data_IF_027441742574
#
_entry.id   IF_027441742574
#
_cell.length_a   1.000
_cell.length_b   1.000
_cell.length_c   1.000
_cell.angle_alpha   90.00
_cell.angle_beta   90.00
_cell.angle_gamma   90.00
#
_symmetry.space_group_name_H-M   'P 1'
#
loop_
_entity.id
_entity.type
_entity.pdbx_description
1 polymer ?
#
# COMPACT_ATOMS: atom_id res chain seq x y z
N UNK A 1 -27.11 9.95 -46.21
CA UNK A 1 -26.61 10.98 -46.95
C UNK A 1 -25.62 11.43 -46.90
N UNK A 2 -24.09 10.91 -47.31
CA UNK A 2 -23.80 10.13 -48.68
C UNK A 2 -22.45 10.66 -48.76
N UNK A 3 -21.56 10.42 -49.73
CA UNK A 3 -20.17 10.78 -49.82
C UNK A 3 -19.01 10.12 -49.73
N UNK A 4 -18.75 9.21 -50.61
CA UNK A 4 -17.39 8.52 -50.85
C UNK A 4 -16.53 9.30 -51.58
N UNK A 5 -15.36 9.37 -51.69
CA UNK A 5 -14.56 9.91 -52.48
C UNK A 5 -14.24 8.77 -53.78
N UNK A 6 -14.02 9.01 -54.80
CA UNK A 6 -13.79 8.27 -56.00
C UNK A 6 -12.21 8.24 -56.06
N UNK A 7 -11.88 6.76 -56.32
CA UNK A 7 -10.49 6.75 -56.88
C UNK A 7 -10.14 7.41 -58.57
N UNK A 8 -9.27 8.17 -58.24
CA UNK A 8 -8.87 8.48 -60.04
C UNK A 8 -8.05 7.79 -60.24
N UNK A 9 -7.81 6.90 -61.39
CA UNK A 9 -6.97 6.24 -61.42
C UNK A 9 -5.85 7.00 -62.79
N UNK A 10 -4.59 6.92 -62.90
CA UNK A 10 -3.77 8.23 -63.83
C UNK A 10 -3.64 7.03 -64.69
N UNK A 11 -3.57 6.53 -65.98
CA UNK A 11 -2.59 6.29 -67.09
C UNK A 11 -1.99 6.62 -68.05
N UNK A 12 -0.53 6.72 -67.31
CA UNK A 12 0.44 7.38 -67.97
C UNK A 12 1.47 6.70 -68.02
N UNK A 13 2.11 5.37 -69.04
CA UNK A 13 3.23 4.69 -68.58
C UNK A 13 4.67 5.21 -69.29
N UNK A 14 5.28 5.58 -68.45
CA UNK A 14 6.85 5.55 -68.98
C UNK A 14 7.66 5.06 -68.24
N UNK A 15 8.38 4.15 -69.34
CA UNK A 15 9.38 3.33 -68.76
C UNK A 15 10.83 4.06 -68.93
N UNK A 16 11.38 4.26 -67.61
CA UNK A 16 12.49 4.55 -67.58
C UNK A 16 13.46 3.22 -67.34
N UNK A 17 14.14 3.05 -67.99
CA UNK A 17 15.63 2.09 -67.85
C UNK A 17 16.05 2.51 -66.87
N UNK A 18 16.74 2.51 -65.85
CA UNK A 18 17.65 2.26 -64.96
C UNK A 18 18.64 1.37 -64.34
N UNK A 19 19.76 1.57 -65.31
CA UNK A 19 21.10 1.13 -64.98
C UNK A 19 21.51 0.75 -63.57
N UNK A 20 21.40 -0.55 -63.53
CA UNK A 20 21.88 -1.11 -62.19
C UNK A 20 23.47 -1.29 -61.86
N UNK A 21 24.10 -0.18 -61.29
CA UNK A 21 24.80 0.18 -60.53
C UNK A 21 25.25 -0.35 -59.35
N UNK A 22 25.90 -1.74 -59.11
CA UNK A 22 26.44 -2.81 -58.16
C UNK A 22 26.97 -2.07 -57.27
N UNK A 23 26.81 -1.17 -56.53
CA UNK A 23 27.68 -0.41 -54.85
C UNK A 23 27.70 -1.69 -53.96
N UNK A 24 28.83 -2.64 -53.75
CA UNK A 24 28.92 -3.28 -52.93
C UNK A 24 28.85 -2.85 -51.44
N UNK A 25 28.13 -2.30 -50.62
CA UNK A 25 28.07 -1.06 -49.33
C UNK A 25 27.93 -2.89 -48.24
N UNK A 26 29.72 -3.09 -47.81
CA UNK A 26 29.82 -3.49 -46.96
C UNK A 26 29.25 -2.84 -45.46
N UNK A 27 28.29 -2.72 -44.83
CA UNK A 27 27.57 -3.10 -43.96
C UNK A 27 28.28 -3.50 -42.68
N UNK A 28 29.08 -2.61 -42.14
CA UNK A 28 29.31 -3.69 -40.57
C UNK A 28 28.82 -3.67 -39.84
N UNK A 29 28.22 -5.38 -39.20
CA UNK A 29 26.65 -5.26 -38.63
C UNK A 29 27.16 -4.90 -36.96
N UNK A 30 27.41 -3.68 -36.57
CA UNK A 30 27.39 -3.13 -34.88
C UNK A 30 26.28 -4.02 -34.73
N UNK A 31 26.81 -5.28 -34.09
CA UNK A 31 25.87 -5.98 -33.12
C UNK A 31 25.50 -5.17 -32.01
N UNK A 32 24.32 -4.73 -32.00
CA UNK A 32 24.07 -3.55 -30.56
C UNK A 32 23.29 -4.82 -29.85
N UNK A 33 24.27 -5.37 -28.39
CA UNK A 33 23.69 -6.05 -27.35
C UNK A 33 22.91 -5.70 -26.44
N UNK A 34 21.19 -5.49 -27.22
CA UNK A 34 20.26 -5.39 -26.24
C UNK A 34 20.31 -6.33 -25.17
N UNK A 35 20.70 -5.42 -24.07
CA UNK A 35 20.56 -6.20 -22.59
C UNK A 35 18.91 -6.39 -22.39
N UNK A 36 18.42 -7.67 -22.13
CA UNK A 36 16.79 -7.75 -21.95
C UNK A 36 16.82 -6.92 -20.70
N UNK A 37 15.13 -6.21 -21.04
CA UNK A 37 15.17 -5.26 -20.18
C UNK A 37 14.71 -6.25 -18.75
N UNK A 38 15.30 -5.44 -17.30
CA UNK A 38 15.08 -6.42 -16.43
C UNK A 38 14.26 -6.59 -15.73
N UNK A 39 13.46 -7.84 -16.02
CA UNK A 39 12.08 -7.85 -15.24
C UNK A 39 11.76 -7.24 -14.07
N UNK A 40 10.84 -6.55 -13.70
CA UNK A 40 11.38 -6.09 -12.29
C UNK A 40 10.82 -7.13 -11.07
N UNK A 41 11.54 -6.75 -9.91
CA UNK A 41 11.60 -8.03 -9.03
C UNK A 41 10.17 -7.97 -8.53
N UNK A 42 9.61 -8.88 -8.32
CA UNK A 42 8.22 -9.20 -8.07
C UNK A 42 8.31 -9.36 -6.65
N UNK A 43 7.67 -8.86 -5.69
CA UNK A 43 7.41 -8.58 -4.29
C UNK A 43 7.04 -9.72 -3.90
N UNK A 44 7.68 -11.20 -3.09
CA UNK A 44 6.89 -12.36 -2.82
C UNK A 44 6.12 -12.21 -1.52
N UNK A 45 5.26 -13.21 -2.44
CA UNK A 45 3.87 -13.14 -0.85
C UNK A 45 4.60 -13.47 0.43
N UNK A 46 3.90 -13.02 1.30
CA UNK A 46 4.17 -13.22 2.88
C UNK A 46 3.27 -14.72 3.15
N UNK A 47 4.49 -15.31 4.10
CA UNK A 47 3.64 -16.66 4.44
C UNK A 47 4.15 -16.41 6.26
N UNK A 48 3.82 -16.46 7.28
CA UNK A 48 3.95 -16.68 8.49
C UNK A 48 4.99 -17.86 9.10
N UNK A 49 5.96 -17.66 9.64
CA UNK A 49 6.51 -18.72 9.97
C UNK A 49 6.41 -19.67 10.29
N UNK A 50 6.73 -21.21 10.15
CA UNK A 50 6.53 -22.26 10.49
C UNK A 50 6.29 -22.37 11.93
N UNK A 51 5.28 -22.59 12.69
CA UNK A 51 4.79 -22.87 14.18
C UNK A 51 5.08 -21.91 15.08
N UNK A 52 4.81 -20.38 14.20
CA UNK A 52 4.83 -19.67 15.19
C UNK A 52 3.42 -19.31 15.18
N UNK A 53 2.98 -18.72 16.82
CA UNK A 53 1.80 -18.12 16.49
C UNK A 53 1.07 -17.25 16.21
N UNK A 54 0.42 -17.13 15.61
CA UNK A 54 -0.66 -16.36 14.91
C UNK A 54 -1.88 -15.20 14.94
N UNK A 55 -1.70 -14.63 14.62
CA UNK A 55 -2.95 -13.11 14.45
C UNK A 55 -3.74 -13.37 13.14
N UNK A 56 -4.97 -13.07 12.83
CA UNK A 56 -5.15 -12.76 11.69
C UNK A 56 -5.88 -11.37 11.22
N UNK A 57 -4.99 -10.89 10.08
CA UNK A 57 -5.25 -9.82 9.55
C UNK A 57 -6.23 -9.57 8.13
N UNK A 58 -6.81 -9.04 8.46
CA UNK A 58 -8.05 -8.12 7.57
C UNK A 58 -7.15 -7.17 7.13
N UNK A 59 -7.75 -6.53 5.68
CA UNK A 59 -7.55 -5.50 4.89
C UNK A 59 -8.69 -4.96 4.06
N UNK A 60 -8.96 -3.64 4.27
CA UNK A 60 -10.25 -2.72 3.56
C UNK A 60 -9.47 -1.52 2.88
N UNK A 61 -9.94 -1.33 1.99
CA UNK A 61 -9.54 0.01 1.15
C UNK A 61 -11.02 0.64 0.79
N UNK A 62 -10.71 1.68 0.67
CA UNK A 62 -12.10 2.79 0.47
C UNK A 62 -11.13 3.16 -0.86
N UNK A 63 -11.27 2.68 -2.39
CA UNK A 63 -10.28 3.29 -2.87
C UNK A 63 -11.02 3.58 -4.37
N UNK A 64 -10.49 4.35 -5.19
CA UNK A 64 -11.59 4.76 -6.60
C UNK A 64 -11.84 3.01 -7.55
N UNK A 65 -12.28 3.46 -8.17
CA UNK A 65 -12.64 2.68 -9.95
C UNK A 65 -11.59 2.42 -10.36
N UNK A 66 -10.23 1.34 -10.90
CA UNK A 66 -9.22 1.30 -11.23
C UNK A 66 -7.96 1.29 -10.44
N UNK A 67 -8.16 1.74 -9.00
CA UNK A 67 -6.95 1.75 -7.96
C UNK A 67 -7.05 0.46 -7.74
N UNK A 68 -5.60 -0.21 -7.15
CA UNK A 68 -5.60 -1.42 -6.14
C UNK A 68 -4.84 -0.84 -5.00
N UNK A 69 -5.13 -1.74 -4.12
CA UNK A 69 -4.49 -1.12 -2.83
C UNK A 69 -4.00 -2.88 -2.25
N UNK A 70 -3.02 -2.66 -1.55
CA UNK A 70 -2.30 -4.05 -0.76
C UNK A 70 -1.76 -3.58 0.49
N UNK A 71 -1.19 -4.47 1.55
CA UNK A 71 -0.48 -4.86 2.36
C UNK A 71 0.47 -5.20 2.45
N UNK A 72 1.52 -4.40 2.70
CA UNK A 72 2.75 -5.18 2.89
C UNK A 72 3.74 -5.33 3.91
N UNK A 73 4.01 -6.27 4.49
CA UNK A 73 4.64 -6.86 5.56
C UNK A 73 6.41 -6.70 5.41
N UNK A 74 7.04 -6.29 6.24
CA UNK A 74 8.16 -6.45 6.54
C UNK A 74 9.13 -7.76 7.13
N UNK A 75 9.51 -8.31 6.74
CA UNK A 75 10.87 -9.31 7.12
C UNK A 75 11.25 -9.00 8.22
N UNK A 76 12.19 -7.60 7.83
CA UNK A 76 12.73 -6.66 8.83
C UNK A 76 11.59 -5.65 9.56
N UNK A 77 11.23 -5.77 10.71
CA UNK A 77 10.05 -4.79 10.75
C UNK A 77 10.96 -3.61 11.23
N UNK A 78 11.81 -3.36 12.01
CA UNK A 78 12.36 -2.11 12.40
C UNK A 78 13.20 -1.04 11.46
N UNK A 79 13.93 -1.95 9.95
CA UNK A 79 14.51 -0.98 9.49
C UNK A 79 13.27 -1.21 8.05
N UNK A 80 12.10 -1.83 8.24
CA UNK A 80 10.86 -1.76 7.35
C UNK A 80 12.12 -2.44 5.94
N UNK A 81 12.70 -3.39 6.04
CA UNK A 81 13.54 -4.20 4.76
C UNK A 81 12.67 -5.45 4.66
N UNK A 82 12.79 -6.11 3.04
CA UNK A 82 12.35 -7.23 3.17
C UNK A 82 10.72 -7.23 2.86
N UNK A 83 10.15 -6.01 1.65
CA UNK A 83 8.42 -6.34 1.96
C UNK A 83 8.15 -7.53 1.37
N UNK A 84 7.02 -7.92 1.89
CA UNK A 84 6.03 -9.19 0.99
C UNK A 84 4.83 -8.59 1.23
N UNK A 85 4.16 -9.29 0.28
CA UNK A 85 2.84 -9.11 -0.38
C UNK A 85 1.73 -9.56 0.78
N UNK A 86 1.30 -9.36 1.96
CA UNK A 86 -0.19 -10.66 2.76
C UNK A 86 -1.30 -9.90 2.16
N UNK A 87 -1.76 -9.19 1.47
CA UNK A 87 -2.97 -8.91 0.77
C UNK A 87 -2.67 -8.08 -0.72
N UNK A 88 -3.87 -8.25 -1.29
CA UNK A 88 -3.79 -6.90 -2.52
C UNK A 88 -5.64 -7.59 -2.65
N UNK A 89 -6.00 -5.95 -2.75
CA UNK A 89 -7.98 -5.93 -3.07
C UNK A 89 -7.78 -4.74 -3.92
N UNK A 90 -9.20 -4.17 -4.39
CA UNK A 90 -9.57 -3.02 -5.25
C UNK A 90 -11.05 -2.52 -4.34
N UNK A 91 -11.65 -1.43 -5.47
CA UNK A 91 -12.70 -1.04 -4.91
C UNK A 91 -13.74 -2.08 -4.69
N UNK A 92 -13.75 -3.22 -6.18
CA UNK A 92 -14.86 -4.59 -6.30
C UNK A 92 -14.12 -5.81 -5.76
N UNK A 93 -12.66 -5.63 -5.52
CA UNK A 93 -12.59 -7.15 -4.58
C UNK A 93 -12.03 -6.83 -3.07
N UNK A 94 -12.55 -7.16 -2.48
CA UNK A 94 -11.66 -7.80 -0.93
C UNK A 94 -10.90 -8.79 -0.82
N UNK A 95 -9.86 -8.84 -0.53
CA UNK A 95 -8.89 -9.82 -0.01
C UNK A 95 -9.00 -10.90 0.92
N UNK A 96 -8.62 -11.81 1.15
CA UNK A 96 -8.68 -13.24 1.96
C UNK A 96 -7.71 -12.58 3.53
N UNK A 97 -8.02 -12.71 4.31
CA UNK A 97 -7.24 -12.50 5.55
C UNK A 97 -6.01 -13.44 5.43
N UNK A 98 -4.95 -12.77 5.85
CA UNK A 98 -3.61 -13.58 5.99
C UNK A 98 -3.12 -13.58 7.46
N UNK A 99 -2.71 -14.95 8.00
CA UNK A 99 -2.08 -15.54 8.92
C UNK A 99 -0.95 -14.32 9.33
N UNK A 100 -0.53 -13.55 10.28
CA UNK A 100 0.66 -13.22 10.86
C UNK A 100 1.36 -13.11 11.61
N UNK A 101 2.32 -13.09 11.82
CA UNK A 101 3.34 -13.78 13.60
C UNK A 101 2.90 -13.40 14.30
N UNK A 102 2.65 -13.26 15.65
CA UNK A 102 2.28 -12.66 16.61
C UNK A 102 3.28 -12.95 17.98
N UNK A 103 3.56 -12.18 18.66
CA UNK A 103 4.09 -11.72 19.85
C UNK A 103 5.40 -10.86 19.32
N UNK A 104 5.66 -10.22 17.80
CA UNK A 104 6.62 -9.94 17.50
C UNK A 104 5.95 -8.44 17.03
N UNK A 105 6.83 -7.43 17.02
CA UNK A 105 6.89 -6.24 16.32
C UNK A 105 6.51 -6.44 14.80
N UNK A 106 5.59 -6.16 14.42
CA UNK A 106 5.22 -6.48 12.54
C UNK A 106 5.25 -4.86 12.31
N UNK A 107 5.55 -4.40 11.33
CA UNK A 107 5.80 -3.42 10.28
C UNK A 107 5.28 -3.68 8.72
N UNK A 108 3.97 -3.16 9.02
CA UNK A 108 3.09 -2.93 7.27
C UNK A 108 3.43 -1.59 7.14
N UNK A 109 2.59 -1.66 5.32
CA UNK A 109 2.37 -0.52 4.42
C UNK A 109 0.54 -0.99 4.25
N UNK A 110 -0.09 -0.18 4.50
CA UNK A 110 -1.17 0.08 3.55
C UNK A 110 -0.60 1.03 2.13
N UNK A 111 -0.69 0.59 0.92
CA UNK A 111 -0.18 0.83 -0.13
C UNK A 111 -1.46 0.89 -1.32
N UNK A 112 -1.53 2.05 -1.95
CA UNK A 112 -2.30 2.31 -2.70
C UNK A 112 -1.85 2.92 -4.03
N UNK A 113 -2.03 1.68 -5.20
CA UNK A 113 -1.35 1.70 -6.25
C UNK A 113 -2.47 2.57 -7.80
N UNK A 114 -1.95 3.62 -8.14
CA UNK A 114 -3.00 4.30 -9.73
C UNK A 114 -2.92 3.49 -10.73
N UNK A 115 -3.53 3.51 -11.76
CA UNK A 115 -3.51 3.27 -13.45
C UNK A 115 -2.06 3.71 -13.80
N UNK A 116 -1.94 5.35 -13.51
CA UNK A 116 -1.06 6.11 -13.92
C UNK A 116 0.10 5.78 -13.39
N UNK A 117 0.47 4.43 -12.37
CA UNK A 117 1.67 4.52 -11.75
C UNK A 117 2.32 4.83 -10.45
N UNK A 118 1.18 6.06 -10.18
CA UNK A 118 1.70 6.90 -9.06
C UNK A 118 1.21 6.27 -7.92
N UNK A 119 1.51 6.14 -6.64
CA UNK A 119 1.15 5.83 -5.01
C UNK A 119 1.11 6.51 -4.11
N UNK A 120 0.51 5.89 -3.10
CA UNK A 120 0.65 6.40 -1.76
C UNK A 120 0.54 5.39 -0.78
N UNK A 121 1.76 5.68 0.57
CA UNK A 121 1.98 4.59 1.22
C UNK A 121 1.31 5.19 2.95
N UNK A 122 0.60 4.66 3.65
CA UNK A 122 0.95 4.45 4.89
C UNK A 122 1.17 3.27 5.56
N UNK A 123 2.55 3.69 6.66
CA UNK A 123 3.77 2.67 7.12
C UNK A 123 3.17 2.58 8.88
N UNK A 124 2.61 1.58 9.34
CA UNK A 124 2.77 1.61 10.60
C UNK A 124 3.46 0.25 11.54
N UNK A 125 3.53 -0.11 12.31
CA UNK A 125 4.17 -0.80 13.37
C UNK A 125 3.49 -1.38 14.44
N UNK A 126 3.08 -2.65 14.98
CA UNK A 126 2.15 -3.22 16.21
C UNK A 126 3.01 -4.32 16.57
N UNK A 127 2.60 -4.77 17.81
CA UNK A 127 2.31 -6.09 18.16
C UNK A 127 1.71 -7.07 18.13
N UNK A 128 1.25 -7.98 17.07
CA UNK A 128 0.07 -8.40 17.34
C UNK A 128 0.02 -9.85 17.91
N UNK A 129 -0.99 -9.90 18.77
CA UNK A 129 -1.55 -10.51 19.96
C UNK A 129 -1.99 -11.88 19.58
N UNK A 130 -1.35 -13.36 19.86
CA UNK A 130 -1.68 -14.66 19.00
C UNK A 130 -3.93 -14.69 19.60
N UNK A 131 -4.10 -15.31 18.41
CA UNK A 131 -5.72 -15.66 18.29
C UNK A 131 -6.32 -14.29 17.60
N UNK A 132 -6.09 -13.13 18.38
CA UNK A 132 -6.64 -12.06 17.40
C UNK A 132 -7.00 -11.50 16.13
N UNK A 133 -7.93 -10.64 15.79
CA UNK A 133 -8.32 -10.07 14.53
C UNK A 133 -8.09 -9.19 14.20
N UNK A 134 -6.89 -8.57 13.46
CA UNK A 134 -6.56 -7.13 13.10
C UNK A 134 -7.24 -6.42 11.99
N UNK A 135 -7.66 -5.32 12.30
CA UNK A 135 -8.28 -4.64 10.24
C UNK A 135 -7.61 -3.57 9.93
N UNK A 136 -6.51 -3.76 8.96
CA UNK A 136 -5.75 -2.31 8.08
C UNK A 136 -6.88 -1.69 7.19
N UNK A 137 -7.62 -1.00 7.97
CA UNK A 137 -8.72 -0.06 7.26
C UNK A 137 -8.24 1.74 6.78
N UNK A 138 -8.18 1.39 5.09
CA UNK A 138 -7.06 2.55 4.88
C UNK A 138 -8.40 2.82 3.73
N UNK A 139 -7.75 4.55 3.51
CA UNK A 139 -8.60 5.06 2.31
C UNK A 139 -7.94 5.99 1.50
N UNK A 140 -8.19 6.42 0.03
CA UNK A 140 -7.49 7.84 -0.87
C UNK A 140 -8.08 8.63 -0.10
N UNK A 141 -7.89 9.68 -0.19
CA UNK A 141 -8.07 10.65 -0.25
C UNK A 141 -7.65 12.40 -0.67
N UNK A 142 -8.25 13.29 -1.12
CA UNK A 142 -7.26 14.25 -1.85
C UNK A 142 -5.88 14.91 -1.19
N UNK A 143 -5.49 14.34 -0.31
CA UNK A 143 -3.97 14.79 0.12
C UNK A 143 -3.26 13.52 0.24
N UNK A 144 -3.94 12.02 -0.61
CA UNK A 144 -3.09 11.25 -0.48
C UNK A 144 -3.43 9.99 0.08
N UNK A 145 -3.36 9.38 0.79
CA UNK A 145 -4.07 8.12 1.35
C UNK A 145 -3.69 8.05 3.00
N UNK A 146 -5.03 7.76 3.76
CA UNK A 146 -4.82 7.49 5.52
C UNK A 146 -4.99 5.57 5.54
N UNK A 147 -4.48 5.10 6.64
CA UNK A 147 -4.81 4.12 7.16
C UNK A 147 -4.92 3.98 8.66
N UNK A 148 -5.94 3.07 9.18
CA UNK A 148 -5.42 2.93 10.58
C UNK A 148 -5.25 1.45 10.68
N UNK A 149 -4.54 0.79 11.72
CA UNK A 149 -4.38 -0.54 12.54
C UNK A 149 -5.57 -0.63 14.26
N UNK A 150 -6.63 -1.55 13.59
CA UNK A 150 -7.88 -1.61 14.18
C UNK A 150 -7.80 -2.90 15.21
N UNK A 151 -7.99 -3.28 16.07
CA UNK A 151 -7.75 -4.70 16.72
C UNK A 151 -9.71 -5.07 16.45
N UNK A 152 -10.21 -5.81 15.41
CA UNK A 152 -11.28 -6.08 15.24
C UNK A 152 -11.52 -7.35 15.87
N UNK A 153 -10.72 -7.74 16.55
CA UNK A 153 -11.52 -9.38 17.48
C UNK A 153 -12.99 -9.33 17.66
N UNK A 154 -14.16 -8.37 17.83
CA UNK A 154 -14.56 -8.52 18.17
C UNK A 154 -15.55 -7.40 17.55
N UNK A 155 -15.94 -7.38 16.18
CA UNK A 155 -16.51 -6.91 14.72
C UNK A 155 -17.43 -5.51 15.35
N UNK A 156 -17.83 -5.72 16.32
CA UNK A 156 -18.95 -5.03 16.61
C UNK A 156 -18.39 -3.82 17.40
N UNK A 157 -17.26 -4.12 17.87
CA UNK A 157 -16.85 -3.12 18.97
C UNK A 157 -15.28 -2.80 18.36
N UNK A 158 -14.85 -2.62 17.34
CA UNK A 158 -13.43 -2.42 17.10
C UNK A 158 -13.03 -1.08 17.50
N UNK A 159 -11.89 -1.43 17.99
CA UNK A 159 -11.36 0.20 18.58
C UNK A 159 -9.85 -0.30 17.67
N UNK A 160 -9.48 1.61 18.25
CA UNK A 160 -7.30 1.29 17.88
C UNK A 160 -6.73 0.59 18.21
N UNK A 161 -5.63 0.18 17.08
CA UNK A 161 -4.81 -1.15 17.99
C UNK A 161 -3.72 -0.31 18.85
N UNK A 162 -4.11 -0.20 20.44
CA UNK A 162 -3.17 0.55 21.34
C UNK A 162 -1.48 0.85 21.21
N UNK A 163 -0.96 -0.92 20.43
CA UNK A 163 0.73 -0.96 20.38
C UNK A 163 0.71 -0.29 18.99
N UNK A 164 -0.14 0.22 18.32
CA UNK A 164 0.33 1.30 16.78
C UNK A 164 0.94 1.97 16.73
N UNK A 165 2.08 2.18 15.83
CA UNK A 165 2.74 3.65 15.74
C UNK A 165 2.96 4.02 14.79
N UNK A 166 2.58 4.96 13.87
CA UNK A 166 2.85 5.36 12.58
C UNK A 166 4.40 5.62 12.57
N UNK A 167 5.24 5.49 11.37
CA UNK A 167 6.21 4.93 10.60
C UNK A 167 6.87 5.45 10.12
N UNK A 168 5.85 6.35 9.08
CA UNK A 168 6.00 7.72 8.35
C UNK A 168 5.30 8.84 8.27
N UNK A 169 5.28 9.95 8.21
CA UNK A 169 4.82 11.40 7.71
C UNK A 169 4.71 11.22 6.58
N UNK A 170 4.89 10.33 5.47
CA UNK A 170 4.41 10.64 3.94
C UNK A 170 5.48 9.77 3.46
N UNK A 171 5.13 9.08 1.91
CA UNK A 171 6.00 8.55 1.36
C UNK A 171 6.93 7.35 2.18
N UNK A 172 8.14 7.25 1.45
CA UNK A 172 8.95 6.07 1.45
C UNK A 172 9.63 5.72 3.72
N UNK A 173 9.71 6.63 4.17
CA UNK A 173 10.43 6.57 5.16
C UNK A 173 10.31 5.98 6.06
N UNK A 174 11.16 5.54 6.99
CA UNK A 174 11.15 4.23 7.78
C UNK A 174 11.36 4.96 9.15
N UNK A 175 10.26 5.94 10.07
CA UNK A 175 11.01 6.75 11.11
C UNK A 175 11.30 5.22 12.37
N UNK A 176 12.39 5.56 13.46
CA UNK A 176 12.65 4.69 14.59
C UNK A 176 11.24 4.19 15.07
N UNK A 177 11.30 3.07 16.09
CA UNK A 177 10.07 2.42 16.85
C UNK A 177 10.44 3.52 18.13
N UNK A 178 9.12 4.13 18.69
CA UNK A 178 9.47 4.58 20.08
C UNK A 178 9.04 3.52 20.92
N UNK A 179 9.95 3.62 21.47
CA UNK A 179 9.53 2.68 22.82
C UNK A 179 8.17 3.59 23.27
N UNK A 180 7.08 2.35 23.49
CA UNK A 180 5.75 2.62 24.26
C UNK A 180 6.26 2.58 25.54
N UNK A 181 6.01 3.75 26.66
CA UNK A 181 6.04 3.53 28.24
C UNK A 181 5.57 1.79 28.19
N UNK A 182 6.20 0.45 29.10
CA UNK A 182 5.72 -0.40 29.72
C UNK A 182 4.48 0.43 30.02
N UNK A 183 3.31 -0.05 29.62
CA UNK A 183 2.05 -0.35 30.90
C UNK A 183 2.12 -0.30 32.00
N UNK A 184 2.04 1.09 32.41
CA UNK A 184 2.53 0.60 34.18
C UNK A 184 1.28 0.24 34.43
N UNK A 185 1.56 -1.27 35.12
CA UNK A 185 0.10 -1.95 35.85
C UNK A 185 -0.15 -1.24 36.96
N UNK A 186 -0.96 -0.28 36.47
CA UNK A 186 -2.09 0.23 37.43
C UNK A 186 -2.73 -0.99 38.18
N UNK A 187 -2.08 -1.57 39.35
CA UNK A 187 -2.25 -2.13 40.45
C UNK A 187 -3.81 -1.33 40.62
N UNK A 188 -5.19 -2.64 40.61
CA UNK A 188 -6.26 -2.95 40.43
C UNK A 188 -6.59 -1.11 41.18
N UNK A 189 -7.43 -0.78 40.57
CA UNK A 189 -8.59 0.12 40.49
C UNK A 189 -9.52 -0.10 39.09
N UNK A 190 -10.94 -0.35 39.04
CA UNK A 190 -10.95 0.21 37.93
C UNK A 190 -11.82 1.55 37.97
N UNK A 191 -11.34 2.49 36.99
CA UNK A 191 -11.50 4.01 36.90
C UNK A 191 -13.21 4.00 36.99
N UNK A 192 -14.12 3.94 38.13
CA UNK A 192 -15.03 4.74 38.08
C UNK A 192 -15.19 5.84 37.28
N UNK A 193 -15.39 5.67 36.08
CA UNK A 193 -15.21 7.31 35.31
C UNK A 193 -15.94 8.60 35.45
N UNK A 194 -15.60 9.21 36.48
CA UNK A 194 -15.25 10.21 36.85
C UNK A 194 -13.95 11.35 36.48
N UNK A 195 -14.17 11.78 34.81
CA UNK A 195 -12.84 12.61 34.60
C UNK A 195 -13.02 13.52 35.40
N UNK A 196 -11.98 13.77 36.15
CA UNK A 196 -11.37 14.72 36.70
C UNK A 196 -10.89 15.60 35.74
N UNK A 197 -11.71 16.98 35.49
CA UNK A 197 -11.07 17.98 34.97
C UNK A 197 -9.88 18.69 35.87
N UNK A 198 -8.80 18.95 35.20
CA UNK A 198 -8.69 19.96 36.20
C UNK A 198 -8.40 21.53 36.42
N UNK A 199 -8.16 21.67 38.15
CA UNK A 199 -8.58 22.78 38.96
C UNK A 199 -8.33 23.81 37.55
N UNK A 200 -9.03 24.77 36.80
CA UNK A 200 -9.15 25.67 35.95
C UNK A 200 -9.29 25.59 34.32
N UNK A 201 -9.85 23.82 33.77
CA UNK A 201 -10.51 23.88 32.71
C UNK A 201 -11.77 24.72 32.79
N UNK A 202 -12.37 25.31 31.36
CA UNK A 202 -13.61 25.85 31.40
C UNK A 202 -14.26 25.12 30.23
N UNK A 203 -15.03 25.84 30.34
CA UNK A 203 -16.29 24.79 29.14
C UNK A 203 -16.03 25.11 27.78
N UNK A 204 -14.94 26.28 27.73
CA UNK A 204 -14.74 26.85 26.16
C UNK A 204 -13.42 25.74 25.95
N UNK A 205 -12.57 25.31 26.71
CA UNK A 205 -11.76 24.49 26.33
C UNK A 205 -12.06 23.44 25.85
N UNK A 206 -13.36 22.94 25.74
CA UNK A 206 -13.71 21.59 25.16
C UNK A 206 -14.52 22.30 23.76
N UNK A 207 -15.19 23.25 23.71
CA UNK A 207 -15.14 23.83 21.95
C UNK A 207 -14.70 23.74 20.70
N UNK A 208 -13.76 23.70 20.99
CA UNK A 208 -12.53 23.62 20.07
C UNK A 208 -12.17 21.84 19.76
N UNK A 209 -13.11 21.04 20.23
CA UNK A 209 -13.08 19.88 19.98
C UNK A 209 -13.78 19.12 19.41
N UNK A 210 -14.44 19.78 19.21
CA UNK A 210 -16.42 19.43 18.66
C UNK A 210 -16.41 20.02 17.20
N UNK A 211 -15.50 20.80 16.68
CA UNK A 211 -15.89 21.44 15.55
C UNK A 211 -14.66 21.60 14.49
N UNK A 212 -13.96 20.82 14.22
CA UNK A 212 -13.54 20.12 12.67
C UNK A 212 -14.14 19.10 12.18
#
# INVERSE_FOLDING_TARGET
MGGLPRHETDPAGRRIGVRWATVALAGALVGACATPPKKAAQVPPYVAPAGAQTARLLSRGAVNAGDAYGILVYDDAVNCAGPRIASAGSSSRTPKATEIEAGRTTTLDFLVAHPDKTSCRVRWSFTPTAGKTYLVSGALTTKGCRALVLDATDPDHMKAEGSAQRRNAGGSACSALVALPAAATLGGSEPTGEAVLRPGASADDLQGLIGQ
#
